data_IF_890152843731
#
_entry.id   IF_890152843731
#
_cell.length_a   1.000
_cell.length_b   1.000
_cell.length_c   1.000
_cell.angle_alpha   90.00
_cell.angle_beta   90.00
_cell.angle_gamma   90.00
#
_symmetry.space_group_name_H-M   'P 1'
#
loop_
_entity.id
_entity.type
_entity.pdbx_description
1 polymer ?
#
# COMPACT_ATOMS: atom_id res chain seq x y z
N UNK A 1 -29.52 47.93 -45.31
CA UNK A 1 -30.31 46.52 -45.67
C UNK A 1 -29.79 45.11 -44.45
N UNK A 2 -31.08 45.17 -43.97
CA UNK A 2 -30.83 43.80 -42.88
C UNK A 2 -30.98 42.65 -42.97
N UNK A 3 -29.87 41.41 -42.59
CA UNK A 3 -30.05 40.58 -41.84
C UNK A 3 -30.48 39.33 -42.74
N UNK A 4 -29.47 38.14 -43.00
CA UNK A 4 -30.57 36.73 -43.16
C UNK A 4 -28.88 36.31 -41.96
N UNK A 5 -29.42 35.55 -41.14
CA UNK A 5 -28.87 34.32 -40.29
C UNK A 5 -29.28 33.61 -41.04
N UNK A 6 -27.85 32.48 -41.03
CA UNK A 6 -28.20 31.24 -41.69
C UNK A 6 -27.47 30.27 -40.28
N UNK A 7 -28.27 29.83 -39.62
CA UNK A 7 -27.97 28.89 -38.34
C UNK A 7 -27.76 27.62 -39.63
N UNK A 8 -27.12 26.98 -39.94
CA UNK A 8 -27.01 25.73 -40.96
C UNK A 8 -26.68 24.65 -39.98
N UNK A 9 -27.21 24.06 -39.07
CA UNK A 9 -27.26 22.96 -37.87
C UNK A 9 -27.67 21.83 -39.19
N UNK A 10 -27.04 20.89 -39.83
CA UNK A 10 -27.19 19.65 -39.68
C UNK A 10 -26.14 18.44 -39.08
N UNK A 11 -27.47 17.49 -38.35
CA UNK A 11 -26.08 16.68 -37.41
C UNK A 11 -26.50 15.45 -38.46
N UNK A 12 -25.61 14.80 -38.68
CA UNK A 12 -25.45 13.20 -39.44
C UNK A 12 -24.12 12.07 -38.35
N UNK A 13 -25.05 12.02 -37.39
CA UNK A 13 -24.09 11.28 -36.59
C UNK A 13 -23.44 10.01 -37.34
N UNK A 14 -21.64 9.98 -37.46
CA UNK A 14 -21.23 8.87 -37.23
C UNK A 14 -20.28 9.19 -36.16
N UNK A 15 -20.01 9.43 -35.35
CA UNK A 15 -19.12 9.01 -34.40
C UNK A 15 -18.24 7.94 -34.53
N UNK A 16 -17.63 7.71 -35.50
CA UNK A 16 -16.82 6.83 -35.14
C UNK A 16 -16.02 6.94 -33.99
N UNK A 17 -15.87 6.46 -33.04
CA UNK A 17 -14.90 6.35 -31.88
C UNK A 17 -13.40 6.15 -32.45
N UNK A 18 -12.96 7.22 -33.02
CA UNK A 18 -11.50 7.33 -33.97
C UNK A 18 -10.72 7.53 -32.51
N UNK A 19 -10.10 6.01 -32.15
CA UNK A 19 -9.12 5.81 -31.10
C UNK A 19 -7.87 6.28 -31.55
N UNK A 20 -7.32 7.92 -31.34
CA UNK A 20 -6.17 8.39 -32.10
C UNK A 20 -5.18 7.45 -31.08
N UNK A 21 -4.06 6.88 -31.99
CA UNK A 21 -2.53 6.43 -30.86
C UNK A 21 -1.80 7.56 -29.73
N UNK A 22 -1.29 7.85 -29.41
CA UNK A 22 -0.27 8.60 -28.55
C UNK A 22 0.42 9.28 -28.81
N UNK A 23 1.06 8.72 -30.43
CA UNK A 23 1.77 9.02 -31.15
C UNK A 23 0.84 10.29 -32.01
N UNK A 24 -0.23 9.86 -32.75
CA UNK A 24 -0.65 10.59 -33.13
C UNK A 24 -1.20 12.27 -32.43
N UNK A 25 -1.28 11.63 -31.39
CA UNK A 25 -2.02 13.08 -30.41
C UNK A 25 -0.91 13.71 -30.15
N UNK A 26 0.85 13.03 -29.86
CA UNK A 26 1.77 13.71 -29.88
C UNK A 26 2.31 14.85 -30.86
N UNK A 27 2.48 14.20 -32.33
CA UNK A 27 2.36 14.73 -33.37
C UNK A 27 1.64 15.88 -33.33
N UNK A 28 0.38 15.95 -33.60
CA UNK A 28 -0.49 16.98 -33.82
C UNK A 28 -0.82 17.96 -32.67
N UNK A 29 0.39 18.06 -31.56
CA UNK A 29 0.50 18.51 -30.38
C UNK A 29 1.61 19.25 -30.99
N UNK A 30 2.65 18.83 -31.33
CA UNK A 30 3.83 19.19 -32.06
C UNK A 30 3.54 20.31 -33.10
N UNK A 31 2.85 19.71 -34.19
CA UNK A 31 2.35 20.88 -35.36
C UNK A 31 1.97 22.00 -34.94
N UNK A 32 0.79 22.10 -33.77
CA UNK A 32 0.34 22.89 -33.45
C UNK A 32 1.02 24.02 -32.75
N UNK A 33 2.10 23.81 -32.01
CA UNK A 33 2.94 24.62 -31.33
C UNK A 33 3.74 25.09 -32.46
N UNK A 34 4.08 24.58 -33.74
CA UNK A 34 4.62 25.47 -34.96
C UNK A 34 3.65 26.24 -35.55
N UNK A 35 2.62 25.40 -35.69
CA UNK A 35 1.74 26.51 -36.65
C UNK A 35 0.95 27.60 -35.68
N UNK A 36 0.84 27.56 -34.42
CA UNK A 36 -0.16 28.31 -33.63
C UNK A 36 -1.77 28.38 -34.16
N UNK A 37 -2.00 27.73 -34.93
CA UNK A 37 -3.73 27.21 -35.45
C UNK A 37 -4.23 25.84 -35.59
N UNK A 38 -4.75 25.49 -34.57
CA UNK A 38 -6.28 24.58 -35.07
C UNK A 38 -6.40 23.72 -36.23
N UNK A 39 -6.87 25.05 -37.32
CA UNK A 39 -7.36 24.45 -38.46
C UNK A 39 -5.66 24.55 -39.35
N UNK A 40 -5.48 24.95 -39.49
CA UNK A 40 -3.83 24.76 -40.24
C UNK A 40 -3.23 23.49 -39.67
N UNK A 41 -3.14 23.16 -38.25
CA UNK A 41 -2.64 21.70 -37.92
C UNK A 41 -3.70 20.61 -38.54
N UNK A 42 -5.48 20.54 -38.65
CA UNK A 42 -5.89 19.72 -39.07
C UNK A 42 -5.59 19.94 -40.17
N UNK A 43 -5.52 20.39 -41.27
CA UNK A 43 -5.12 20.73 -42.86
C UNK A 43 -3.73 19.64 -43.31
N UNK A 44 -2.99 20.52 -41.73
CA UNK A 44 -1.55 19.47 -42.34
C UNK A 44 -1.37 17.71 -42.45
N UNK A 45 -2.46 17.25 -40.88
CA UNK A 45 -2.18 16.14 -40.71
C UNK A 45 -3.32 15.31 -41.04
N UNK A 46 -4.50 16.01 -41.81
CA UNK A 46 -5.57 15.40 -41.95
C UNK A 46 -6.78 14.74 -40.78
N UNK A 47 -5.95 14.55 -39.69
CA UNK A 47 -6.51 14.40 -37.99
C UNK A 47 -5.73 15.37 -37.14
N UNK A 48 -5.98 15.30 -36.22
CA UNK A 48 -7.69 14.54 -35.25
C UNK A 48 -8.82 15.55 -36.46
N UNK A 49 -9.78 15.66 -35.62
CA UNK A 49 -11.03 16.57 -35.31
C UNK A 49 -11.04 17.95 -34.84
N UNK A 50 -11.53 18.74 -35.16
CA UNK A 50 -10.89 20.01 -34.55
C UNK A 50 -11.89 20.17 -32.68
N UNK A 51 -12.66 19.40 -32.34
CA UNK A 51 -13.00 19.17 -30.95
C UNK A 51 -11.89 18.53 -30.40
N UNK A 52 -11.49 17.56 -30.57
CA UNK A 52 -10.17 16.32 -30.48
C UNK A 52 -9.04 17.61 -29.73
N UNK A 53 -8.79 18.23 -31.26
CA UNK A 53 -7.56 19.20 -30.64
C UNK A 53 -7.60 19.72 -30.23
N UNK A 54 -8.37 20.93 -29.33
CA UNK A 54 -8.87 21.58 -28.55
C UNK A 54 -9.00 20.69 -27.15
N UNK A 55 -9.56 19.67 -27.35
CA UNK A 55 -9.71 18.69 -25.71
C UNK A 55 -7.95 18.56 -25.65
N UNK A 56 -7.58 17.83 -26.48
CA UNK A 56 -5.75 17.61 -26.29
C UNK A 56 -5.08 18.84 -25.77
N UNK A 57 -4.65 19.98 -26.55
CA UNK A 57 -4.68 21.32 -26.04
C UNK A 57 -4.70 21.58 -24.62
N UNK A 58 -5.61 21.47 -24.09
CA UNK A 58 -6.46 21.86 -23.04
C UNK A 58 -5.62 20.82 -21.74
N UNK A 59 -5.90 19.57 -22.16
CA UNK A 59 -4.92 18.75 -21.48
C UNK A 59 -3.58 18.64 -21.35
N UNK A 60 -3.05 19.23 -22.64
CA UNK A 60 -1.66 19.57 -22.41
C UNK A 60 -1.05 20.50 -21.52
N UNK A 61 -2.06 21.46 -21.38
CA UNK A 61 -1.63 23.00 -20.81
C UNK A 61 -2.23 22.89 -19.35
N UNK A 62 -2.59 21.64 -18.23
CA UNK A 62 -2.91 21.23 -17.15
C UNK A 62 -1.68 20.73 -16.74
N UNK A 63 -1.16 20.81 -15.76
CA UNK A 63 -0.10 19.98 -15.03
C UNK A 63 -0.79 19.06 -14.84
N UNK A 64 0.10 18.08 -15.43
CA UNK A 64 -0.31 16.15 -14.21
C UNK A 64 -0.23 16.09 -12.93
N UNK A 65 -1.22 17.04 -12.19
CA UNK A 65 -1.32 16.55 -11.47
C UNK A 65 -1.55 14.72 -10.79
N UNK A 66 -0.43 14.51 -10.49
CA UNK A 66 -0.03 13.05 -9.75
C UNK A 66 -0.65 12.93 -8.92
N UNK A 67 -1.80 11.79 -8.47
CA UNK A 67 -2.54 11.41 -7.28
C UNK A 67 -1.55 11.61 -6.56
N UNK A 68 -2.19 12.90 -5.32
CA UNK A 68 -1.35 13.02 -3.95
C UNK A 68 -1.85 11.54 -3.45
N UNK A 69 -1.08 10.41 -3.12
CA UNK A 69 -1.04 9.47 -2.48
C UNK A 69 -1.68 9.83 -1.39
N UNK A 70 -2.43 9.92 -0.24
CA UNK A 70 -2.67 10.37 0.82
C UNK A 70 -1.24 9.70 1.62
N UNK A 71 -0.27 10.17 2.10
CA UNK A 71 0.54 10.23 2.82
C UNK A 71 0.21 8.95 4.33
N UNK A 72 -0.86 7.94 3.92
CA UNK A 72 -1.04 7.01 5.07
C UNK A 72 0.53 6.29 5.53
N UNK A 73 0.30 6.45 7.37
CA UNK A 73 1.51 5.70 7.70
C UNK A 73 1.90 4.39 7.40
N UNK A 74 2.61 3.73 6.89
CA UNK A 74 2.82 2.73 6.51
C UNK A 74 3.29 1.85 7.47
N UNK A 75 3.45 1.93 8.85
CA UNK A 75 3.92 1.69 9.97
C UNK A 75 3.60 2.43 11.74
N UNK A 76 2.62 2.34 12.23
CA UNK A 76 2.30 2.04 13.68
C UNK A 76 3.49 1.81 14.26
N UNK A 77 4.23 2.68 15.24
CA UNK A 77 4.91 1.90 16.63
C UNK A 77 4.19 1.06 17.40
N UNK A 78 5.23 -0.09 17.77
CA UNK A 78 4.52 -1.20 19.36
C UNK A 78 3.49 -0.57 20.22
N UNK A 79 4.12 0.55 20.90
CA UNK A 79 4.07 1.24 21.80
C UNK A 79 2.29 1.56 21.76
N UNK A 80 2.01 2.24 20.31
CA UNK A 80 1.00 2.40 20.07
C UNK A 80 -0.14 1.46 19.67
N UNK A 81 0.29 0.29 19.09
CA UNK A 81 -0.72 -0.61 18.93
C UNK A 81 -1.05 -1.28 19.80
N UNK A 82 -0.05 -1.40 20.90
CA UNK A 82 -0.24 -2.29 22.30
C UNK A 82 -1.48 -0.90 23.50
N UNK A 83 -1.02 0.40 23.90
CA UNK A 83 -2.06 1.14 23.69
C UNK A 83 -3.46 0.65 23.34
N UNK A 84 -3.75 1.18 21.54
CA UNK A 84 -4.86 0.94 20.96
C UNK A 84 -5.79 -0.40 21.85
N UNK A 85 -5.02 -1.85 21.60
CA UNK A 85 -5.87 -3.19 22.15
C UNK A 85 -5.85 -2.89 23.88
N UNK A 86 -4.93 -2.09 24.50
CA UNK A 86 -5.05 -2.15 25.96
C UNK A 86 -6.66 -1.41 26.49
N UNK A 87 -7.09 0.03 25.51
CA UNK A 87 -7.56 0.74 25.42
C UNK A 87 -9.11 0.14 24.89
N UNK A 88 -9.33 -0.59 24.18
CA UNK A 88 -10.05 -1.74 23.63
C UNK A 88 -10.21 -2.60 24.53
N UNK A 89 -9.81 -3.49 24.86
CA UNK A 89 -10.51 -4.26 26.79
C UNK A 89 -10.85 -3.65 27.50
N UNK A 90 -10.26 -2.38 27.86
CA UNK A 90 -10.83 -1.83 28.96
C UNK A 90 -12.51 -0.83 28.08
N UNK A 91 -13.03 -1.23 27.37
CA UNK A 91 -14.06 -1.34 26.86
C UNK A 91 -14.36 0.53 25.77
N UNK A 92 -13.00 0.85 25.73
CA UNK A 92 -13.21 1.98 24.53
C UNK A 92 -13.45 2.14 23.28
N UNK A 93 -14.10 2.73 22.79
CA UNK A 93 -14.70 2.51 21.22
C UNK A 93 -13.46 2.88 19.92
N UNK A 94 -13.56 2.13 18.87
CA UNK A 94 -12.65 1.75 18.36
C UNK A 94 -12.34 3.84 17.59
N UNK A 95 -13.31 4.27 17.41
CA UNK A 95 -13.45 5.71 16.70
C UNK A 95 -12.74 6.77 17.71
N UNK A 96 -12.96 6.32 18.95
CA UNK A 96 -12.37 7.23 20.21
C UNK A 96 -11.02 7.12 20.62
N UNK A 97 -10.54 6.00 20.24
CA UNK A 97 -8.80 5.25 20.33
C UNK A 97 -8.35 5.50 18.97
N UNK A 98 -8.61 5.90 18.08
CA UNK A 98 -8.30 6.25 17.13
C UNK A 98 -8.16 7.84 16.42
N UNK A 99 -8.61 8.27 17.50
CA UNK A 99 -9.15 9.79 17.57
C UNK A 99 -8.39 10.31 18.55
N UNK A 100 -8.00 9.45 19.51
CA UNK A 100 -6.77 9.56 20.69
C UNK A 100 -5.52 9.02 20.04
N UNK A 101 -5.19 8.06 19.52
CA UNK A 101 -3.74 7.84 19.03
C UNK A 101 -3.14 8.41 17.79
N UNK A 102 -4.59 9.59 17.08
CA UNK A 102 -3.91 9.82 15.57
C UNK A 102 -3.93 8.60 14.74
N UNK A 103 -4.64 7.81 14.59
CA UNK A 103 -4.76 6.75 13.99
C UNK A 103 -5.69 7.58 12.50
N UNK A 104 -5.34 6.64 11.21
CA UNK A 104 -5.95 7.14 9.95
C UNK A 104 -7.06 6.28 9.97
N UNK A 105 -7.42 5.44 10.65
CA UNK A 105 -8.61 4.32 10.91
C UNK A 105 -8.94 3.79 12.19
N UNK A 106 -9.84 3.83 12.23
CA UNK A 106 -10.74 2.48 13.69
C UNK A 106 -10.79 1.76 13.04
N UNK A 107 -10.90 0.99 12.09
CA UNK A 107 -10.51 -0.37 11.47
C UNK A 107 -9.12 -0.68 11.87
N UNK A 108 -8.20 -0.47 12.26
CA UNK A 108 -6.80 -0.76 12.23
C UNK A 108 -6.78 -1.08 14.23
N UNK A 109 -7.76 -0.67 14.53
CA UNK A 109 -7.81 -1.25 16.40
C UNK A 109 -8.46 -2.68 16.25
N UNK A 110 -9.60 -2.52 15.26
CA UNK A 110 -10.21 -4.28 14.67
C UNK A 110 -8.76 -5.42 14.49
N UNK A 111 -7.98 -4.74 13.56
CA UNK A 111 -7.04 -6.05 13.07
C UNK A 111 -6.24 -6.02 14.14
N UNK A 112 -6.05 -5.04 15.26
CA UNK A 112 -4.93 -5.54 15.98
C UNK A 112 -5.62 -6.20 17.32
N UNK A 113 -6.56 -5.96 17.73
CA UNK A 113 -7.54 -6.81 18.78
C UNK A 113 -7.45 -8.14 18.61
N UNK A 114 -7.88 -8.47 17.21
CA UNK A 114 -8.15 -9.90 16.67
C UNK A 114 -6.70 -10.50 16.43
N UNK A 115 -5.58 -9.67 16.13
CA UNK A 115 -4.25 -10.61 16.20
C UNK A 115 -3.79 -10.54 17.59
N UNK A 116 -4.08 -9.93 18.55
CA UNK A 116 -3.66 -9.92 20.06
C UNK A 116 -4.08 -11.07 21.01
N UNK A 117 -5.29 -11.36 20.38
CA UNK A 117 -6.29 -12.25 20.67
C UNK A 117 -5.71 -13.51 20.61
N UNK A 118 -5.27 -14.08 19.06
CA UNK A 118 -4.50 -15.24 18.80
C UNK A 118 -3.47 -15.18 19.08
N UNK A 119 -2.56 -14.64 19.55
CA UNK A 119 -0.59 -15.12 19.49
C UNK A 119 -0.36 -13.75 20.78
N UNK A 120 -1.02 -12.69 20.77
CA UNK A 120 -0.65 -11.93 22.31
C UNK A 120 0.24 -10.81 21.61
N UNK A 121 0.97 -10.13 22.67
CA UNK A 121 1.57 -9.05 22.43
C UNK A 121 2.54 -9.39 21.32
N UNK A 122 3.34 -10.37 20.70
CA UNK A 122 4.17 -10.37 20.17
C UNK A 122 3.71 -10.54 18.44
N UNK A 123 2.85 -10.46 18.22
CA UNK A 123 2.46 -10.62 16.77
C UNK A 123 1.99 -8.68 16.35
N UNK A 124 2.05 -7.98 17.36
CA UNK A 124 2.02 -6.45 17.50
C UNK A 124 2.93 -5.74 16.74
N UNK A 125 3.91 -6.20 17.37
CA UNK A 125 5.49 -5.79 17.29
C UNK A 125 5.82 -6.35 15.79
N UNK A 126 6.87 -5.52 15.17
CA UNK A 126 7.22 -5.60 13.67
C UNK A 126 8.73 -6.91 13.82
N UNK A 127 9.27 -6.96 13.19
CA UNK A 127 10.42 -7.84 13.19
C UNK A 127 11.85 -7.02 13.75
N UNK A 128 11.65 -5.89 13.23
CA UNK A 128 12.69 -5.19 14.42
C UNK A 128 12.26 -4.96 16.14
N UNK A 129 11.33 -4.99 16.23
CA UNK A 129 11.16 -4.53 17.85
C UNK A 129 11.25 -6.15 18.18
N UNK A 130 10.65 -7.01 17.27
CA UNK A 130 10.72 -8.93 18.04
C UNK A 130 12.13 -8.89 18.46
N UNK A 131 13.33 -8.45 17.34
CA UNK A 131 14.74 -8.83 17.73
C UNK A 131 15.38 -8.39 18.44
N UNK A 132 14.66 -6.71 18.32
CA UNK A 132 15.42 -6.75 20.33
C UNK A 132 14.80 -6.70 21.11
N UNK A 133 13.90 -7.07 21.19
CA UNK A 133 12.59 -7.47 22.61
C UNK A 133 12.85 -9.29 22.97
N UNK A 134 13.63 -9.79 22.23
CA UNK A 134 14.08 -11.27 22.53
C UNK A 134 15.78 -11.51 22.51
N UNK A 135 16.36 -9.80 22.45
CA UNK A 135 17.91 -9.62 22.72
C UNK A 135 18.76 -11.07 21.94
N UNK A 136 17.52 -11.15 20.68
CA UNK A 136 18.21 -12.00 19.69
C UNK A 136 19.81 -11.73 19.20
N UNK A 137 21.01 -12.73 19.44
CA UNK A 137 21.76 -12.12 18.66
C UNK A 137 21.91 -12.15 16.91
N UNK A 138 22.20 -11.47 16.19
CA UNK A 138 22.52 -11.46 15.00
C UNK A 138 23.07 -12.23 14.13
N UNK A 139 22.26 -13.01 13.19
CA UNK A 139 23.30 -14.37 12.86
C UNK A 139 24.56 -14.29 12.28
N UNK A 140 25.24 -13.23 11.97
CA UNK A 140 26.68 -13.08 11.65
C UNK A 140 27.70 -12.98 13.51
N UNK A 141 27.13 -12.04 14.73
CA UNK A 141 27.57 -12.49 15.77
C UNK A 141 27.33 -13.63 16.34
N UNK A 142 26.28 -14.65 15.99
CA UNK A 142 26.35 -16.01 16.87
C UNK A 142 27.58 -16.95 15.40
N UNK A 143 27.51 -16.63 14.08
CA UNK A 143 28.03 -17.30 13.97
C UNK A 143 29.97 -16.92 14.14
N UNK A 144 29.81 -15.60 14.34
CA UNK A 144 31.40 -15.69 15.25
C UNK A 144 31.57 -15.99 16.62
N UNK A 145 30.83 -16.22 17.48
CA UNK A 145 30.62 -16.67 18.56
C UNK A 145 30.88 -18.82 18.60
N UNK A 146 30.56 -19.32 17.35
CA UNK A 146 30.64 -20.73 17.21
C UNK A 146 32.39 -21.32 17.12
N UNK A 147 32.31 -22.72 17.43
CA UNK A 147 33.43 -22.82 17.51
C UNK A 147 34.25 -23.41 15.71
N UNK A 148 35.27 -23.42 15.44
CA UNK A 148 35.72 -23.68 14.65
C UNK A 148 35.79 -25.41 14.06
N UNK A 149 35.18 -25.87 15.45
CA UNK A 149 35.86 -27.42 15.15
C UNK A 149 34.75 -28.40 14.69
N UNK A 150 34.49 -28.75 13.91
CA UNK A 150 33.60 -29.67 12.79
C UNK A 150 32.99 -30.61 13.92
N UNK A 151 33.55 -31.04 14.53
CA UNK A 151 33.31 -32.20 15.81
C UNK A 151 32.48 -31.54 16.80
N UNK A 152 33.07 -30.80 17.60
CA UNK A 152 32.32 -29.93 18.40
C UNK A 152 30.95 -28.81 17.52
N UNK A 153 30.81 -28.60 16.82
CA UNK A 153 29.98 -28.04 15.80
C UNK A 153 28.80 -29.32 15.95
N UNK A 154 29.10 -30.37 15.52
CA UNK A 154 27.91 -31.60 15.32
C UNK A 154 27.42 -31.55 16.78
N UNK A 155 28.52 -31.74 17.61
CA UNK A 155 27.69 -32.21 19.34
C UNK A 155 26.69 -31.04 19.92
N UNK A 156 27.36 -29.75 19.37
CA UNK A 156 26.39 -28.53 19.70
C UNK A 156 25.03 -28.64 18.83
N UNK A 157 24.91 -29.14 17.62
CA UNK A 157 23.98 -29.18 16.96
C UNK A 157 23.07 -30.10 17.26
N UNK A 158 23.24 -31.25 17.37
CA UNK A 158 23.12 -32.51 18.10
C UNK A 158 22.14 -32.47 19.14
N UNK A 159 22.82 -31.41 20.31
CA UNK A 159 22.18 -30.96 21.59
C UNK A 159 20.91 -30.01 21.28
N UNK A 160 21.08 -29.06 20.32
CA UNK A 160 20.07 -27.76 20.07
C UNK A 160 18.89 -27.99 18.96
N UNK A 161 19.53 -29.41 19.14
CA UNK A 161 18.00 -30.23 17.75
C UNK A 161 16.82 -31.07 19.32
N UNK A 162 17.54 -31.47 20.52
CA UNK A 162 16.94 -32.30 21.05
C UNK A 162 16.17 -31.03 22.36
N UNK A 163 17.30 -30.26 22.76
CA UNK A 163 16.15 -28.91 23.53
C UNK A 163 14.86 -28.16 22.39
N UNK A 164 15.48 -28.21 21.23
CA UNK A 164 14.70 -27.49 20.41
C UNK A 164 13.26 -28.43 20.45
N UNK A 165 13.38 -29.94 20.63
CA UNK A 165 12.30 -31.11 20.26
C UNK A 165 11.55 -30.72 21.77
N UNK A 166 12.21 -30.78 23.03
CA UNK A 166 11.75 -30.55 24.25
C UNK A 166 11.35 -28.95 24.49
N UNK A 167 11.41 -28.30 24.33
CA UNK A 167 10.94 -27.15 24.03
C UNK A 167 9.27 -27.10 22.68
N UNK A 168 9.13 -27.67 22.17
CA UNK A 168 8.43 -27.60 20.67
C UNK A 168 7.11 -28.65 22.19
N UNK A 169 7.55 -29.91 22.40
CA UNK A 169 6.67 -30.51 23.70
C UNK A 169 6.08 -29.66 24.46
N UNK A 170 6.94 -29.05 25.11
CA UNK A 170 6.52 -28.29 26.19
C UNK A 170 5.34 -27.06 25.85
N UNK A 171 5.51 -26.46 24.50
CA UNK A 171 4.37 -25.60 24.21
C UNK A 171 3.23 -26.63 23.46
N UNK A 172 3.67 -27.67 22.96
CA UNK A 172 2.21 -28.11 22.64
C UNK A 172 1.13 -28.67 24.11
N UNK A 173 2.01 -29.00 24.87
CA UNK A 173 1.29 -29.58 26.65
C UNK A 173 0.34 -27.91 26.72
N UNK A 174 1.14 -26.76 26.99
CA UNK A 174 0.57 -25.99 27.32
C UNK A 174 -0.60 -25.20 26.34
N UNK A 175 -0.59 -25.70 25.04
CA UNK A 175 -1.71 -24.82 24.69
C UNK A 175 -2.63 -26.01 24.11
N UNK A 176 -2.49 -27.48 25.06
CA UNK A 176 -3.65 -28.24 25.62
C UNK A 176 -4.23 -28.00 26.54
N UNK A 177 -3.63 -27.76 27.66
CA UNK A 177 -3.94 -27.24 28.74
C UNK A 177 -4.82 -25.74 28.97
N UNK A 178 -4.44 -25.04 28.11
CA UNK A 178 -5.36 -23.56 28.08
C UNK A 178 -6.80 -24.21 26.92
N UNK A 179 -6.70 -25.13 26.00
CA UNK A 179 -7.67 -25.54 25.69
C UNK A 179 -8.52 -26.23 26.34
N UNK A 180 -8.56 -27.07 27.63
CA UNK A 180 -9.18 -27.81 28.21
C UNK A 180 -10.07 -27.10 29.58
N UNK A 181 -9.66 -25.64 29.29
CA UNK A 181 -10.45 -25.04 30.54
C UNK A 181 -10.91 -24.11 29.90
N UNK A 182 -12.22 -23.99 29.27
CA UNK A 182 -12.92 -22.64 28.87
C UNK A 182 -13.42 -21.88 29.79
N UNK A 183 -12.51 -20.61 29.57
CA UNK A 183 -13.46 -19.47 30.79
C UNK A 183 -14.54 -19.85 31.41
N UNK A 184 -14.85 -19.27 32.85
CA UNK A 184 -15.74 -19.36 33.18
C UNK A 184 -16.31 -17.51 33.58
#
# INVERSE_FOLDING_TARGET
MKAIRGCGRIVGEYFMNVSYSLEQRREALRVYRRTGSVTKTILLLGYPGRWTLHKWIREARKPVLKPRRAERPTHYPFKTKLSAVKMFNKGARPRQIASRLGLCSPMSVYSWVGRYRQEGEWVLMSRKERGQAAKLPTVKSLEASLPDDPQELKRLAAKLIVEKAVMDQELELIKKTSASYPEL
#
